data_IF_551006848105
#
_entry.id   IF_551006848105
#
_cell.length_a   1.000
_cell.length_b   1.000
_cell.length_c   1.000
_cell.angle_alpha   90.00
_cell.angle_beta   90.00
_cell.angle_gamma   90.00
#
_symmetry.space_group_name_H-M   'P 1'
#
loop_
_entity.id
_entity.type
_entity.pdbx_description
1 polymer ?
#
# COMPACT_ATOMS: atom_id res chain seq x y z
N UNK A 1 -5.91 -10.32 15.78
CA UNK A 1 -5.28 -9.14 14.69
C UNK A 1 -4.28 -8.09 15.33
N UNK A 2 -4.88 -7.28 15.92
CA UNK A 2 -3.96 -5.80 16.79
C UNK A 2 -2.92 -6.57 17.84
N UNK A 3 -1.65 -6.22 17.77
CA UNK A 3 -0.74 -6.72 18.72
C UNK A 3 -0.98 -6.25 20.53
N UNK A 4 -1.10 -7.02 21.82
CA UNK A 4 -1.98 -6.37 22.44
C UNK A 4 -0.08 -6.83 23.47
N UNK A 5 0.38 -5.94 24.02
CA UNK A 5 0.95 -6.24 24.82
C UNK A 5 0.76 -5.19 26.64
N UNK A 6 0.21 -5.64 26.90
CA UNK A 6 0.12 -4.72 28.89
C UNK A 6 1.55 -5.02 28.95
N UNK A 7 1.65 -3.17 29.16
CA UNK A 7 2.92 -3.22 30.42
C UNK A 7 2.80 -1.59 30.77
N UNK A 8 2.28 -0.89 31.22
CA UNK A 8 2.45 0.44 31.74
C UNK A 8 0.38 1.04 31.49
N UNK A 9 0.67 1.71 31.14
CA UNK A 9 -0.56 2.78 30.81
C UNK A 9 -1.86 2.43 29.93
N UNK A 10 -2.96 2.52 30.70
CA UNK A 10 -4.50 1.55 29.93
C UNK A 10 -4.41 1.99 28.70
N UNK A 11 -4.27 0.86 27.91
CA UNK A 11 -4.43 1.22 25.97
C UNK A 11 -5.46 2.16 26.05
N UNK A 12 -5.18 3.14 25.24
CA UNK A 12 -6.06 3.64 24.56
C UNK A 12 -7.40 3.19 23.05
N UNK A 13 -8.50 3.38 23.15
CA UNK A 13 -9.41 2.81 22.33
C UNK A 13 -8.56 2.42 20.77
N UNK A 14 -9.16 1.22 20.08
CA UNK A 14 -7.88 1.43 18.98
C UNK A 14 -9.17 1.57 18.28
N UNK A 15 -10.30 1.93 17.78
CA UNK A 15 -11.19 2.67 16.82
C UNK A 15 -10.98 3.88 17.02
N UNK A 16 -10.94 4.63 18.04
CA UNK A 16 -10.18 6.36 18.10
C UNK A 16 -9.07 6.29 17.78
N UNK A 17 -8.16 5.64 17.32
CA UNK A 17 -6.58 5.86 17.23
C UNK A 17 -6.60 5.18 15.61
N UNK A 18 -7.35 4.35 15.32
CA UNK A 18 -7.66 4.37 14.12
C UNK A 18 -8.05 4.71 13.05
N UNK A 19 -9.38 5.93 13.87
CA UNK A 19 -10.01 7.03 13.39
C UNK A 19 -9.11 8.07 13.42
N UNK A 20 -8.16 8.54 14.08
CA UNK A 20 -7.22 9.74 14.02
C UNK A 20 -6.27 9.34 12.77
N UNK A 21 -5.50 7.93 12.71
CA UNK A 21 -4.98 7.88 11.79
C UNK A 21 -5.41 7.70 10.15
N UNK A 22 -6.98 7.13 10.21
CA UNK A 22 -7.20 7.60 9.03
C UNK A 22 -8.02 9.23 9.05
N UNK A 23 -7.91 10.09 9.59
CA UNK A 23 -8.13 11.32 9.46
C UNK A 23 -6.54 11.47 8.66
N UNK A 24 -5.86 11.29 9.25
CA UNK A 24 -4.32 12.33 8.81
C UNK A 24 -3.76 11.91 7.54
N UNK A 25 -4.42 10.37 7.19
CA UNK A 25 -4.23 9.79 5.97
C UNK A 25 -4.94 10.43 4.91
N UNK A 26 -6.28 11.06 4.95
CA UNK A 26 -7.28 11.41 4.50
C UNK A 26 -6.93 12.97 4.07
N UNK A 27 -6.69 13.30 5.12
CA UNK A 27 -6.72 14.99 5.04
C UNK A 27 -5.31 15.37 4.66
N UNK A 28 -4.23 14.44 4.93
CA UNK A 28 -2.59 15.40 5.19
C UNK A 28 -2.40 16.13 5.68
N UNK A 29 -3.00 16.22 6.91
CA UNK A 29 -2.66 17.41 7.66
C UNK A 29 -1.24 16.80 8.62
N UNK A 30 -0.36 17.59 9.28
CA UNK A 30 0.80 17.48 10.00
C UNK A 30 0.03 16.51 11.17
N UNK A 31 0.70 15.16 11.51
CA UNK A 31 0.06 14.67 13.16
C UNK A 31 -0.07 15.85 14.15
N UNK A 32 0.34 16.35 14.20
CA UNK A 32 0.43 17.64 15.52
C UNK A 32 -0.73 18.32 15.22
N UNK A 33 -1.34 17.99 13.99
CA UNK A 33 -3.17 19.26 13.53
C UNK A 33 -3.87 18.20 13.77
N UNK A 34 -3.49 16.86 14.24
CA UNK A 34 -4.44 15.83 14.48
C UNK A 34 -5.82 16.28 15.83
N UNK A 35 -7.09 16.90 15.50
CA UNK A 35 -7.92 17.29 16.49
C UNK A 35 -7.84 16.37 17.91
N UNK A 36 -8.02 17.20 18.65
CA UNK A 36 -7.88 16.45 20.33
C UNK A 36 -9.20 15.59 20.26
N UNK A 37 -10.29 15.41 19.71
CA UNK A 37 -11.17 14.22 19.92
C UNK A 37 -11.11 12.51 19.43
N UNK A 38 -9.70 12.55 18.80
CA UNK A 38 -9.09 11.40 18.62
C UNK A 38 -8.17 10.94 19.30
N UNK A 39 -7.28 12.31 20.53
CA UNK A 39 -6.94 11.87 21.55
C UNK A 39 -5.47 12.36 21.28
N UNK A 40 -4.34 12.20 21.65
CA UNK A 40 -2.91 12.78 21.75
C UNK A 40 -1.92 12.71 20.82
N UNK A 41 -1.83 13.20 19.38
CA UNK A 41 -1.15 12.62 18.06
C UNK A 41 -0.51 12.09 18.07
N UNK A 42 0.89 11.74 19.23
CA UNK A 42 1.87 11.05 19.54
C UNK A 42 1.10 9.86 19.60
N UNK A 43 -0.20 9.65 20.45
CA UNK A 43 -0.64 8.00 20.67
C UNK A 43 -0.71 7.76 19.20
N UNK A 44 -1.36 8.31 18.38
CA UNK A 44 -1.90 7.96 16.86
C UNK A 44 -0.87 7.71 16.20
N UNK A 45 0.49 8.45 16.22
CA UNK A 45 1.51 8.37 15.31
C UNK A 45 3.07 7.04 15.93
N UNK A 46 2.74 6.78 16.96
CA UNK A 46 3.45 5.62 18.06
C UNK A 46 2.49 4.06 17.29
N UNK A 47 1.28 4.72 17.59
CA UNK A 47 0.71 3.21 17.25
C UNK A 47 0.67 2.61 15.34
N UNK A 48 0.72 4.11 14.60
CA UNK A 48 0.91 3.98 13.11
C UNK A 48 2.24 3.42 13.00
N UNK A 49 3.38 3.79 13.29
CA UNK A 49 4.36 3.20 13.07
C UNK A 49 4.88 1.84 13.87
N UNK A 50 4.16 1.45 15.13
CA UNK A 50 4.21 0.06 15.49
C UNK A 50 4.23 -0.78 15.07
N UNK A 51 2.69 -0.76 14.40
CA UNK A 51 1.83 -1.61 13.73
C UNK A 51 2.39 -1.81 11.61
N UNK A 52 3.04 -0.30 11.50
CA UNK A 52 3.92 -0.69 10.23
C UNK A 52 5.07 -1.62 10.50
N UNK A 53 5.98 -1.86 11.03
CA UNK A 53 6.52 -2.37 11.69
C UNK A 53 6.41 -3.90 12.29
N UNK A 54 5.60 -3.99 12.75
CA UNK A 54 5.15 -5.21 13.34
C UNK A 54 3.93 -5.72 12.32
N UNK A 55 3.94 -4.99 11.01
CA UNK A 55 3.24 -5.56 9.92
C UNK A 55 2.11 -6.32 9.64
N UNK A 56 0.99 -5.22 10.72
CA UNK A 56 -0.32 -5.03 10.86
C UNK A 56 -1.24 -4.32 9.99
N UNK A 57 -0.63 -3.53 9.46
CA UNK A 57 -1.25 -3.08 8.26
C UNK A 57 -1.19 -3.88 6.96
N UNK A 58 -0.56 -4.56 6.76
CA UNK A 58 -0.43 -5.61 5.78
C UNK A 58 -1.39 -6.42 5.67
N UNK A 59 -1.48 -7.49 7.01
CA UNK A 59 -2.53 -8.14 7.70
C UNK A 59 -4.15 -8.00 7.77
N UNK A 60 -4.37 -6.39 7.68
CA UNK A 60 -5.49 -5.37 7.91
C UNK A 60 -5.90 -5.64 6.19
N UNK A 61 -4.94 -5.19 5.15
CA UNK A 61 -5.51 -4.87 3.97
C UNK A 61 -5.52 -6.64 3.67
N UNK A 62 -4.74 -7.90 3.78
CA UNK A 62 -5.30 -8.66 3.12
C UNK A 62 -6.14 -9.51 3.70
N UNK A 63 -6.94 -9.13 5.02
CA UNK A 63 -7.93 -9.20 5.78
C UNK A 63 -9.25 -8.88 4.76
N UNK A 64 -8.92 -7.62 4.58
CA UNK A 64 -10.44 -6.54 3.69
C UNK A 64 -9.92 -7.59 2.42
N UNK A 65 -9.39 -7.53 1.69
CA UNK A 65 -9.19 -7.87 0.29
C UNK A 65 -9.45 -9.25 0.42
N UNK A 66 -9.95 -10.02 1.28
CA UNK A 66 -10.58 -11.30 1.23
C UNK A 66 -11.41 -11.92 0.51
N UNK A 67 -12.58 -11.12 0.92
CA UNK A 67 -13.64 -10.79 0.19
C UNK A 67 -13.59 -10.25 -0.97
N UNK A 68 -12.65 -9.69 -1.21
CA UNK A 68 -12.80 -8.95 -3.11
C UNK A 68 -13.96 -9.66 -3.90
N UNK A 69 -14.37 -9.29 -5.20
CA UNK A 69 -15.18 -9.77 -6.26
C UNK A 69 -13.75 -9.84 -6.91
N UNK A 70 -13.78 -11.12 -7.44
CA UNK A 70 -12.78 -11.96 -7.98
C UNK A 70 -13.13 -11.91 -9.96
N UNK A 71 -14.03 -11.66 -9.84
CA UNK A 71 -15.15 -11.73 -11.41
C UNK A 71 -14.17 -10.75 -12.06
N UNK A 72 -13.88 -9.34 -11.83
CA UNK A 72 -12.50 -8.75 -12.53
C UNK A 72 -11.30 -8.52 -11.63
N UNK A 73 -10.36 -8.26 -11.89
CA UNK A 73 -9.10 -7.79 -11.32
C UNK A 73 -8.73 -6.63 -12.46
N UNK A 74 -8.10 -5.66 -12.00
CA UNK A 74 -7.37 -4.26 -13.16
C UNK A 74 -6.25 -3.96 -12.28
N UNK A 75 -5.15 -4.10 -13.07
CA UNK A 75 -3.90 -3.81 -12.89
C UNK A 75 -3.26 -2.66 -13.41
N UNK A 76 -2.58 -2.19 -12.57
CA UNK A 76 -2.09 -0.27 -12.73
C UNK A 76 -0.65 0.01 -12.03
N UNK A 77 -0.46 1.27 -12.23
CA UNK A 77 0.31 1.76 -11.57
C UNK A 77 0.61 3.29 -11.72
N UNK A 78 1.04 3.61 -10.62
CA UNK A 78 1.02 4.90 -10.20
C UNK A 78 2.23 5.57 -9.97
N UNK A 79 3.49 6.39 -10.27
CA UNK A 79 4.31 7.03 -10.07
C UNK A 79 3.83 8.24 -8.64
N UNK A 80 4.86 8.11 -7.56
CA UNK A 80 4.90 9.08 -6.50
C UNK A 80 6.47 9.12 -6.34
N UNK A 81 6.26 10.81 -6.56
CA UNK A 81 7.77 11.67 -6.25
C UNK A 81 8.20 11.59 -4.96
N UNK A 82 9.45 11.48 -4.86
CA UNK A 82 10.17 11.30 -2.98
C UNK A 82 10.03 12.85 -2.78
N UNK A 83 9.09 12.99 -1.45
CA UNK A 83 9.57 14.37 -0.67
C UNK A 83 11.14 15.02 -0.78
N UNK A 84 10.94 15.72 -0.57
CA UNK A 84 12.51 16.79 -0.78
C UNK A 84 13.08 16.27 0.45
N UNK A 85 12.72 16.50 1.38
CA UNK A 85 13.32 15.33 2.61
C UNK A 85 13.78 14.86 2.48
N UNK A 86 13.06 13.47 2.30
CA UNK A 86 13.45 11.83 1.65
C UNK A 86 14.63 11.49 0.52
N UNK A 87 14.68 12.66 -0.20
CA UNK A 87 15.03 12.62 -1.59
C UNK A 87 16.58 13.15 -1.04
N UNK A 88 17.12 13.78 -0.14
CA UNK A 88 18.46 14.17 0.56
C UNK A 88 19.30 13.35 1.60
N UNK A 89 18.48 12.10 1.41
CA UNK A 89 19.08 11.28 2.38
C UNK A 89 19.79 10.77 1.59
N UNK A 90 21.43 10.21 1.76
CA UNK A 90 22.42 9.24 1.00
C UNK A 90 22.38 8.02 1.43
N UNK A 91 22.27 7.34 0.74
CA UNK A 91 22.07 5.68 0.85
C UNK A 91 20.85 5.35 1.55
N UNK A 92 19.67 6.04 1.04
CA UNK A 92 18.88 5.19 1.12
C UNK A 92 18.12 5.03 -0.04
N UNK A 93 19.06 3.59 -0.01
CA UNK A 93 18.42 2.44 -1.03
C UNK A 93 17.19 1.85 -0.97
N UNK A 94 16.84 1.27 0.74
CA UNK A 94 15.77 0.68 1.26
C UNK A 94 14.31 0.83 0.92
N UNK A 95 14.05 1.55 0.73
CA UNK A 95 12.34 2.32 0.33
C UNK A 95 11.67 2.33 -0.93
N UNK A 96 12.54 1.60 -2.00
CA UNK A 96 11.93 1.25 -3.08
C UNK A 96 11.79 2.86 -4.02
N UNK A 97 12.87 3.49 -3.94
CA UNK A 97 13.14 4.82 -4.64
C UNK A 97 14.32 4.40 -5.13
N UNK A 98 14.13 5.10 -6.73
CA UNK A 98 15.07 5.30 -7.98
C UNK A 98 15.04 6.15 -8.74
N UNK A 99 15.35 6.29 -9.58
CA UNK A 99 16.05 7.60 -10.36
C UNK A 99 15.16 7.46 -11.71
N UNK A 100 13.89 8.10 -12.10
CA UNK A 100 13.26 8.10 -12.86
C UNK A 100 13.72 9.69 -13.62
N UNK A 101 12.92 9.51 -14.84
CA UNK A 101 13.02 11.11 -15.73
C UNK A 101 11.94 12.40 -14.81
N UNK A 102 11.53 11.86 -14.02
CA UNK A 102 10.82 12.93 -13.14
C UNK A 102 11.73 13.20 -11.85
N UNK A 103 13.07 12.66 -11.46
CA UNK A 103 13.97 12.51 -10.62
C UNK A 103 13.58 11.59 -9.77
N UNK A 104 14.10 11.59 -7.92
CA UNK A 104 13.92 10.14 -7.33
C UNK A 104 11.89 9.74 -7.00
N UNK A 105 11.69 8.79 -7.10
CA UNK A 105 10.53 8.12 -6.95
C UNK A 105 10.22 6.79 -7.18
N UNK A 106 9.00 6.45 -6.53
CA UNK A 106 8.38 4.91 -6.28
C UNK A 106 7.45 4.93 -6.99
N UNK A 107 7.64 3.67 -7.93
CA UNK A 107 6.38 3.17 -7.90
C UNK A 107 4.72 2.48 -7.26
N UNK A 108 3.73 2.51 -7.40
CA UNK A 108 2.88 1.69 -6.40
C UNK A 108 1.94 1.23 -7.55
N UNK A 109 2.98 -0.19 -7.50
CA UNK A 109 1.43 -1.17 -8.18
C UNK A 109 0.47 -1.70 -7.78
N UNK A 110 -1.05 -1.88 -7.98
CA UNK A 110 -2.24 -2.19 -7.62
C UNK A 110 -2.44 -2.90 -8.91
N UNK A 111 -3.27 -4.16 -7.78
CA UNK A 111 -4.24 -4.87 -8.44
C UNK A 111 -5.74 -4.66 -7.45
N UNK A 112 -6.67 -4.08 -8.63
CA UNK A 112 -7.96 -3.83 -7.53
C UNK A 112 -9.02 -4.98 -8.30
N UNK A 113 -10.59 -4.96 -7.49
CA UNK A 113 -11.51 -5.35 -7.89
C UNK A 113 -12.43 -4.25 -8.65
N UNK A 114 -13.23 -5.23 -9.38
CA UNK A 114 -14.20 -4.20 -9.69
C UNK A 114 -14.96 -3.10 -9.23
N UNK A 115 -14.74 -3.18 -7.92
CA UNK A 115 -15.25 -1.80 -6.97
C UNK A 115 -14.25 -1.00 -6.66
N UNK A 116 -12.75 -1.17 -7.26
CA UNK A 116 -11.83 -0.17 -7.21
C UNK A 116 -11.46 -0.55 -5.75
N UNK A 117 -11.25 -1.84 -4.89
CA UNK A 117 -10.72 -2.38 -3.75
C UNK A 117 -9.56 -2.86 -4.13
N UNK A 118 -8.38 -2.49 -2.98
CA UNK A 118 -6.79 -2.79 -3.62
C UNK A 118 -7.10 -4.29 -3.16
N UNK A 119 -6.34 -4.78 -3.74
CA UNK A 119 -6.68 -6.45 -3.54
C UNK A 119 -4.99 -6.84 -3.31
N UNK A 120 -4.27 -6.18 -4.05
CA UNK A 120 -2.89 -6.55 -3.76
C UNK A 120 -2.08 -5.24 -4.21
N UNK A 121 -0.97 -4.45 -3.36
CA UNK A 121 -0.13 -3.75 -3.21
C UNK A 121 0.94 -3.86 -3.55
N UNK A 122 1.83 -3.32 -4.51
CA UNK A 122 3.42 -3.71 -4.12
C UNK A 122 4.56 -2.61 -4.75
N UNK A 123 5.37 -2.37 -4.30
CA UNK A 123 6.13 -0.83 -4.70
C UNK A 123 7.54 -1.46 -5.32
N UNK A 124 7.64 -0.87 -6.41
CA UNK A 124 9.21 -0.55 -7.09
C UNK A 124 9.43 0.68 -6.80
N UNK A 125 10.93 0.60 -6.90
CA UNK A 125 12.05 1.78 -7.76
C UNK A 125 11.44 2.46 -9.01
N UNK A 126 11.34 3.63 -9.27
CA UNK A 126 10.64 4.44 -9.83
C UNK A 126 11.27 4.23 -11.43
N UNK A 127 12.51 3.77 -11.62
CA UNK A 127 13.14 3.61 -12.87
C UNK A 127 12.80 1.71 -13.46
N UNK A 128 11.81 1.06 -12.43
CA UNK A 128 11.67 0.03 -12.85
C UNK A 128 10.33 -0.19 -13.99
N UNK A 129 10.13 -1.29 -14.95
CA UNK A 129 8.89 -1.66 -15.69
C UNK A 129 8.02 -1.42 -14.96
N UNK A 130 6.55 -1.57 -15.55
CA UNK A 130 5.44 -1.73 -14.69
C UNK A 130 5.07 -3.46 -14.64
N UNK A 131 5.73 -4.07 -15.96
CA UNK A 131 5.50 -5.38 -15.62
C UNK A 131 6.13 -5.82 -14.94
N UNK A 132 7.38 -5.51 -14.36
CA UNK A 132 8.20 -6.02 -13.57
C UNK A 132 7.98 -6.93 -12.00
N UNK A 133 6.45 -6.59 -11.51
CA UNK A 133 5.84 -7.22 -10.69
C UNK A 133 4.52 -7.75 -10.88
N UNK A 134 4.18 -7.91 -12.23
CA UNK A 134 3.24 -8.17 -12.70
C UNK A 134 2.88 -10.16 -12.63
N UNK A 135 3.63 -10.69 -12.58
CA UNK A 135 3.77 -12.23 -11.83
C UNK A 135 3.81 -12.45 -10.40
N UNK A 136 3.91 -11.58 -9.75
CA UNK A 136 3.83 -11.52 -8.19
C UNK A 136 1.93 -11.16 -8.03
N UNK A 137 2.01 -9.94 -8.78
CA UNK A 137 0.40 -9.69 -8.14
C UNK A 137 -0.21 -10.33 -8.87
N UNK A 138 -0.08 -11.35 -9.86
CA UNK A 138 -1.30 -11.77 -10.49
C UNK A 138 -1.41 -12.93 -9.99
N UNK A 139 -0.17 -13.57 -9.46
CA UNK A 139 -0.10 -14.94 -8.76
C UNK A 139 -1.18 -15.56 -8.01
N UNK A 140 -2.23 -14.70 -7.56
CA UNK A 140 -3.53 -15.32 -6.66
C UNK A 140 -4.56 -14.94 -7.81
N UNK A 141 -4.32 -14.69 -8.87
CA UNK A 141 -5.86 -14.28 -9.87
C UNK A 141 -6.72 -15.49 -9.98
N UNK A 142 -7.97 -15.44 -9.58
CA UNK A 142 -8.53 -16.64 -9.50
C UNK A 142 -9.16 -16.79 -10.95
N UNK A 143 -8.99 -18.51 -10.59
CA UNK A 143 -9.50 -18.81 -12.16
C UNK A 143 -11.02 -17.96 -12.89
N UNK A 144 -10.95 -18.04 -14.42
CA UNK A 144 -12.26 -17.41 -15.04
C UNK A 144 -12.31 -16.25 -14.37
N UNK A 145 -11.29 -15.35 -13.69
CA UNK A 145 -11.67 -14.04 -13.70
C UNK A 145 -10.89 -13.26 -15.22
N UNK A 146 -11.42 -12.03 -15.31
CA UNK A 146 -10.95 -11.32 -16.42
C UNK A 146 -10.10 -10.35 -16.04
N UNK A 147 -8.83 -10.33 -16.30
CA UNK A 147 -7.98 -9.67 -15.99
C UNK A 147 -7.76 -7.69 -17.21
N UNK A 148 -8.30 -6.99 -16.53
CA UNK A 148 -8.11 -5.33 -16.97
C UNK A 148 -6.58 -5.19 -17.10
N UNK A 149 -5.83 -4.71 -18.12
CA UNK A 149 -4.44 -4.28 -17.83
C UNK A 149 -4.42 -2.94 -18.94
N UNK A 150 -3.37 -2.17 -18.68
CA UNK A 150 -3.11 -0.70 -20.11
C UNK A 150 -2.00 -1.59 -20.85
N UNK A 151 -1.50 -1.02 -21.85
CA UNK A 151 -0.57 -1.65 -22.75
C UNK A 151 0.51 -1.92 -22.35
N UNK A 152 1.34 -0.75 -21.09
CA UNK A 152 2.25 -1.58 -20.28
C UNK A 152 2.41 -2.67 -19.38
N UNK A 153 1.03 -3.98 -20.03
CA UNK A 153 1.33 -4.98 -19.51
C UNK A 153 1.40 -6.41 -20.71
N UNK A 154 1.24 -5.82 -21.59
CA UNK A 154 0.92 -6.11 -23.04
C UNK A 154 2.29 -7.22 -23.55
N UNK A 155 2.13 -8.06 -22.95
CA UNK A 155 3.53 -8.77 -22.99
C UNK A 155 2.89 -10.25 -22.81
N UNK A 156 3.72 -10.99 -23.84
CA UNK A 156 3.53 -12.80 -24.09
C UNK A 156 3.45 -13.46 -22.97
N UNK A 157 4.34 -13.41 -21.68
CA UNK A 157 4.33 -14.22 -20.18
C UNK A 157 3.13 -13.71 -19.57
N UNK A 158 2.86 -11.86 -19.94
CA UNK A 158 2.03 -12.05 -18.64
C UNK A 158 0.51 -12.56 -19.13
N UNK A 159 0.41 -12.65 -21.04
CA UNK A 159 -1.24 -13.11 -21.29
C UNK A 159 -0.87 -14.00 -21.32
N UNK A 160 -0.05 -15.22 -21.07
CA UNK A 160 0.27 -16.61 -20.66
C UNK A 160 -0.07 -16.69 -19.50
N UNK A 161 0.29 -16.16 -18.33
CA UNK A 161 -0.03 -15.93 -16.69
C UNK A 161 -1.65 -15.76 -16.79
N UNK A 162 -2.02 -14.88 -17.32
CA UNK A 162 -3.48 -14.68 -17.32
C UNK A 162 -4.26 -15.91 -17.79
N UNK A 163 -3.93 -16.36 -18.71
CA UNK A 163 -4.86 -17.58 -19.26
C UNK A 163 -4.71 -19.12 -18.52
N UNK A 164 -3.54 -18.72 -17.79
CA UNK A 164 -3.50 -20.26 -17.16
C UNK A 164 -3.77 -19.85 -15.62
N UNK A 165 -5.06 -19.13 -15.75
CA UNK A 165 -5.48 -18.83 -14.33
C UNK A 165 -7.09 -19.38 -14.50
#
# INVERSE_FOLDING_TARGET
MLPNKPRGVPRANDRRVLNGIFWVLRSRAPWRDLPDDFGPYTTCYNRFVRWRRAGVWGRIMDAVANTHDASVQMIDTSIVRVHQHGACIIRNRKQSMGQSRGGLTSKIHAVVDTNGLPVRLALTAGEAHDNRLAGKLLSRLKSGSMLLADRGYDADWVRALAARK
#
